data_IF_159969684698
#
_entry.id   IF_159969684698
#
_cell.length_a   1.000
_cell.length_b   1.000
_cell.length_c   1.000
_cell.angle_alpha   90.00
_cell.angle_beta   90.00
_cell.angle_gamma   90.00
#
_symmetry.space_group_name_H-M   'P 1'
#
loop_
_entity.id
_entity.type
_entity.pdbx_description
1 polymer ?
#
# COMPACT_ATOMS: atom_id res chain seq x y z
N UNK A 1 -34.60 -8.27 10.02
CA UNK A 1 -33.94 -7.80 8.38
C UNK A 1 -33.76 -6.16 8.78
N UNK A 2 -32.48 -6.14 7.98
CA UNK A 2 -32.23 -4.29 8.30
C UNK A 2 -32.65 -3.63 7.14
N UNK A 3 -33.52 -2.73 7.67
CA UNK A 3 -34.55 -1.53 6.72
C UNK A 3 -33.43 -0.58 6.21
N UNK A 4 -32.72 -0.80 5.41
CA UNK A 4 -31.46 0.03 4.71
C UNK A 4 -32.63 1.71 3.99
N UNK A 5 -31.95 2.47 4.21
CA UNK A 5 -32.98 3.56 4.08
C UNK A 5 -33.09 3.78 2.62
N UNK A 6 -34.41 4.25 1.90
CA UNK A 6 -34.47 4.64 0.77
C UNK A 6 -33.75 5.68 0.19
N UNK A 7 -33.26 5.47 -1.27
CA UNK A 7 -32.84 6.39 -2.03
C UNK A 7 -33.45 8.22 -1.97
N UNK A 8 -34.81 7.77 -1.52
CA UNK A 8 -35.56 9.54 -1.34
C UNK A 8 -35.38 10.03 0.03
N UNK A 9 -34.92 9.08 1.45
CA UNK A 9 -34.94 9.59 2.35
C UNK A 9 -33.58 9.72 2.83
N UNK A 10 -32.16 9.23 1.92
CA UNK A 10 -30.91 9.79 1.58
C UNK A 10 -30.84 11.08 1.42
N UNK A 11 -31.32 11.56 0.38
CA UNK A 11 -31.63 12.41 -0.56
C UNK A 11 -32.38 14.03 0.65
N UNK A 12 -33.60 13.47 0.71
CA UNK A 12 -33.91 14.16 1.60
C UNK A 12 -33.21 14.98 3.14
N UNK A 13 -32.31 13.95 3.95
CA UNK A 13 -31.34 13.79 4.72
C UNK A 13 -30.42 15.12 4.34
N UNK A 14 -29.80 14.70 3.52
CA UNK A 14 -28.39 15.24 2.54
C UNK A 14 -29.12 16.98 2.61
N UNK A 15 -29.96 17.21 1.55
CA UNK A 15 -31.12 18.46 1.83
C UNK A 15 -31.20 19.31 3.02
N UNK A 16 -31.65 18.90 3.73
CA UNK A 16 -31.73 19.20 5.41
C UNK A 16 -30.01 19.48 5.72
N UNK A 17 -29.40 18.80 5.86
CA UNK A 17 -27.49 18.76 6.06
C UNK A 17 -27.22 20.00 5.61
N UNK A 18 -27.47 20.00 4.19
CA UNK A 18 -26.87 20.82 3.12
C UNK A 18 -27.44 22.42 3.67
N UNK A 19 -28.39 22.51 3.85
CA UNK A 19 -28.86 23.60 4.01
C UNK A 19 -28.50 24.11 5.41
N UNK A 20 -28.36 23.52 6.46
CA UNK A 20 -27.83 23.63 7.69
C UNK A 20 -26.14 24.28 7.90
N UNK A 21 -25.21 23.40 6.39
CA UNK A 21 -23.98 23.66 6.79
C UNK A 21 -23.73 25.23 5.87
N UNK A 22 -24.71 25.54 4.97
CA UNK A 22 -24.79 26.76 4.52
C UNK A 22 -25.30 27.48 5.13
N UNK A 23 -25.87 27.67 6.40
CA UNK A 23 -25.91 28.89 7.65
C UNK A 23 -24.30 29.10 8.22
N UNK A 24 -24.08 28.37 8.62
CA UNK A 24 -22.47 27.75 8.55
C UNK A 24 -21.49 28.92 7.64
N UNK A 25 -21.52 29.27 6.02
CA UNK A 25 -20.89 29.91 4.94
C UNK A 25 -20.35 28.70 4.73
N UNK A 26 -20.61 27.06 4.78
CA UNK A 26 -19.85 25.96 4.47
C UNK A 26 -20.62 25.57 2.98
N UNK A 27 -19.87 25.51 1.89
CA UNK A 27 -20.87 24.82 0.09
C UNK A 27 -20.37 23.17 0.54
N UNK A 28 -21.37 22.47 0.86
CA UNK A 28 -21.09 20.98 1.22
C UNK A 28 -21.07 20.30 0.08
N UNK A 29 -21.43 20.93 -1.63
CA UNK A 29 -21.56 20.22 -2.92
C UNK A 29 -19.83 20.19 -3.35
N UNK A 30 -19.49 21.97 -3.05
CA UNK A 30 -18.04 21.84 -2.95
C UNK A 30 -16.98 20.95 -2.28
N UNK A 31 -17.31 20.92 -1.43
CA UNK A 31 -16.54 19.99 0.11
C UNK A 31 -16.61 18.71 -0.43
N UNK A 32 -17.93 18.28 -1.44
CA UNK A 32 -17.85 16.51 -1.47
C UNK A 32 -16.97 16.58 -2.95
N UNK A 33 -16.76 17.68 -3.86
CA UNK A 33 -16.29 18.04 -5.56
C UNK A 33 -14.67 17.97 -4.73
N UNK A 34 -14.48 18.30 -3.50
CA UNK A 34 -12.68 18.44 -3.38
C UNK A 34 -12.53 17.21 -2.63
N UNK A 35 -12.98 16.27 -1.72
CA UNK A 35 -13.12 15.22 -1.42
C UNK A 35 -12.70 14.18 -2.68
N UNK A 36 -13.63 14.36 -3.61
CA UNK A 36 -13.49 13.19 -4.88
C UNK A 36 -12.02 13.25 -5.49
N UNK A 37 -11.77 14.14 -5.30
CA UNK A 37 -9.88 14.00 -5.89
C UNK A 37 -8.61 14.09 -5.14
N UNK A 38 -9.27 13.95 -3.74
CA UNK A 38 -8.16 13.24 -2.69
C UNK A 38 -7.96 11.89 -2.66
N UNK A 39 -6.42 11.46 -3.01
CA UNK A 39 -6.29 9.94 -3.21
C UNK A 39 -5.83 9.53 -1.93
N UNK A 40 -6.38 8.47 -1.03
CA UNK A 40 -6.11 7.62 0.06
C UNK A 40 -5.05 6.48 -0.67
N UNK A 41 -3.81 6.70 -0.21
CA UNK A 41 -2.84 5.60 -0.68
C UNK A 41 -3.13 4.00 0.33
N UNK A 42 -3.75 3.30 0.11
CA UNK A 42 -4.22 2.31 1.17
C UNK A 42 -2.63 1.20 1.17
N UNK A 43 -2.31 0.16 2.23
CA UNK A 43 -1.17 -0.09 2.61
C UNK A 43 -1.41 -1.52 2.57
N UNK A 44 -0.70 -1.85 1.02
CA UNK A 44 -1.20 -3.40 0.87
C UNK A 44 -1.19 -4.48 2.28
N UNK A 45 0.30 -4.62 2.93
CA UNK A 45 0.35 -5.60 4.12
C UNK A 45 -0.90 -5.86 5.06
N UNK A 46 -1.99 -5.19 5.57
CA UNK A 46 -3.09 -5.68 5.82
C UNK A 46 -3.65 -6.39 5.31
N UNK A 47 -3.36 -7.29 3.80
CA UNK A 47 -4.22 -7.94 3.46
C UNK A 47 -3.79 -9.52 3.53
N UNK A 48 -2.75 -9.37 4.25
CA UNK A 48 -1.45 -10.97 4.70
C UNK A 48 -1.25 -10.64 6.00
N UNK A 49 -1.40 -10.06 6.27
CA UNK A 49 -0.53 -9.39 7.70
C UNK A 49 0.68 -9.34 7.87
N UNK A 50 1.60 -8.80 6.75
CA UNK A 50 2.68 -8.45 6.57
C UNK A 50 3.90 -9.25 6.03
N UNK A 51 2.94 -10.27 5.87
CA UNK A 51 4.00 -11.67 5.19
C UNK A 51 4.94 -11.39 4.16
N UNK A 52 4.20 -10.61 3.14
CA UNK A 52 4.88 -10.88 1.95
C UNK A 52 5.30 -11.91 1.26
N UNK A 53 5.67 -12.00 -0.32
CA UNK A 53 5.92 -12.95 -1.02
C UNK A 53 7.28 -13.30 -0.95
N UNK A 54 8.14 -13.06 -0.99
CA UNK A 54 9.88 -13.17 -0.44
C UNK A 54 9.58 -14.71 0.58
N UNK A 55 8.66 -14.61 1.71
CA UNK A 55 9.17 -15.83 2.66
C UNK A 55 7.54 -15.93 3.24
N UNK A 56 6.72 -16.32 2.77
CA UNK A 56 5.37 -16.33 3.09
C UNK A 56 5.55 -17.10 4.97
N UNK A 57 6.12 -17.96 5.25
CA UNK A 57 6.26 -18.58 5.92
C UNK A 57 7.14 -18.44 7.55
N UNK A 58 7.92 -17.14 6.92
CA UNK A 58 9.16 -16.44 7.60
C UNK A 58 8.12 -15.61 8.81
N UNK A 59 8.92 -15.53 9.68
CA UNK A 59 8.54 -14.71 11.13
C UNK A 59 8.64 -13.22 10.78
N UNK A 60 7.55 -12.28 11.22
CA UNK A 60 7.50 -11.46 11.21
C UNK A 60 8.39 -10.52 12.26
N UNK A 61 9.39 -9.88 11.85
CA UNK A 61 10.80 -8.92 12.53
C UNK A 61 10.40 -8.01 12.71
N UNK A 62 11.24 -6.68 13.10
CA UNK A 62 11.32 -5.29 13.44
C UNK A 62 11.11 -4.49 14.02
N UNK A 63 9.95 -5.26 15.08
CA UNK A 63 9.29 -4.81 16.45
C UNK A 63 7.76 -4.44 16.09
N UNK A 64 7.50 -4.83 14.94
CA UNK A 64 5.97 -4.87 14.14
C UNK A 64 5.64 -6.33 14.60
N UNK A 65 4.20 -6.28 14.77
CA UNK A 65 3.50 -7.66 14.64
C UNK A 65 2.09 -7.49 14.18
N UNK A 66 1.60 -8.37 13.46
CA UNK A 66 0.23 -8.74 13.61
C UNK A 66 -0.33 -9.32 14.49
N UNK A 67 -1.57 -9.03 14.97
CA UNK A 67 -1.96 -9.82 16.13
C UNK A 67 -3.60 -10.60 15.74
N UNK A 68 -3.77 -11.61 15.93
CA UNK A 68 -4.90 -12.58 16.05
C UNK A 68 -4.55 -12.98 14.91
N UNK A 69 -5.93 -13.97 14.93
CA UNK A 69 -5.83 -15.54 13.55
C UNK A 69 -7.32 -15.64 13.10
N UNK A 70 -7.37 -14.22 12.40
CA UNK A 70 -8.52 -14.26 11.29
C UNK A 70 -8.39 -14.92 10.42
N UNK A 71 -9.32 -15.91 10.03
CA UNK A 71 -8.90 -17.09 8.63
C UNK A 71 -9.02 -16.06 7.57
N UNK A 72 -8.42 -16.43 6.24
CA UNK A 72 -8.45 -15.87 4.84
C UNK A 72 -7.81 -15.13 4.09
N UNK A 73 -6.52 -14.65 4.95
CA UNK A 73 -5.38 -13.52 4.40
C UNK A 73 -4.91 -13.98 3.15
N UNK A 74 -4.51 -13.05 2.19
CA UNK A 74 -4.01 -12.95 1.25
C UNK A 74 -2.70 -14.48 1.47
N UNK A 75 -2.61 -15.09 0.43
CA UNK A 75 -1.17 -15.78 0.59
C UNK A 75 -0.18 -15.67 -1.05
N UNK A 76 -1.13 -15.02 -2.16
CA UNK A 76 -0.60 -14.51 -2.99
C UNK A 76 -0.61 -13.40 -4.02
N UNK A 77 0.13 -12.70 -4.80
CA UNK A 77 -0.06 -11.42 -5.52
C UNK A 77 -1.45 -11.57 -5.90
N UNK A 78 -2.00 -12.31 -6.91
CA UNK A 78 -3.44 -12.46 -7.27
C UNK A 78 -4.51 -12.24 -6.15
N UNK A 79 -4.32 -13.46 -5.01
CA UNK A 79 -5.67 -13.33 -3.95
C UNK A 79 -5.82 -11.83 -3.22
N UNK A 80 -4.20 -10.95 -3.10
CA UNK A 80 -4.07 -9.92 -2.61
C UNK A 80 -5.02 -8.36 -3.24
N UNK A 81 -4.49 -8.82 -5.05
CA UNK A 81 -5.04 -7.85 -5.62
C UNK A 81 -6.57 -7.95 -5.73
N UNK A 82 -7.27 -9.24 -5.62
CA UNK A 82 -8.80 -9.45 -5.48
C UNK A 82 -9.39 -8.87 -3.96
N UNK A 83 -8.36 -9.37 -3.20
CA UNK A 83 -9.22 -7.97 -1.93
C UNK A 83 -8.81 -7.32 -2.10
N UNK A 84 -8.08 -6.38 -2.54
CA UNK A 84 -7.77 -5.08 -2.79
C UNK A 84 -8.85 -4.62 -3.82
N UNK A 85 -9.49 -5.40 -4.86
CA UNK A 85 -10.37 -4.66 -5.60
C UNK A 85 -11.85 -4.95 -5.04
N UNK A 86 -11.94 -5.74 -3.81
CA UNK A 86 -13.02 -5.76 -3.54
C UNK A 86 -13.44 -4.72 -2.03
N UNK A 87 -12.02 -4.39 -1.37
CA UNK A 87 -11.81 -3.21 -0.38
C UNK A 87 -12.41 -2.30 -1.43
N UNK A 88 -11.56 -1.03 -2.38
CA UNK A 88 -12.12 -0.45 -3.41
C UNK A 88 -13.24 -0.32 -4.01
N UNK A 89 -14.03 -1.38 -4.03
CA UNK A 89 -15.17 -1.34 -4.38
C UNK A 89 -16.52 -0.51 -3.52
N UNK A 90 -15.79 -0.59 -2.15
CA UNK A 90 -16.50 -0.26 -0.96
C UNK A 90 -15.92 1.44 -0.53
N UNK A 91 -15.12 1.62 -0.88
CA UNK A 91 -14.55 2.69 -0.66
C UNK A 91 -14.81 3.81 -1.61
N UNK A 92 -15.17 4.69 -1.63
CA UNK A 92 -15.45 6.37 -2.41
C UNK A 92 -14.50 6.83 -2.82
N UNK A 93 -14.20 7.37 -3.68
CA UNK A 93 -12.66 8.13 -4.31
C UNK A 93 -11.76 7.15 -4.87
N UNK A 94 -10.68 7.93 -5.18
CA UNK A 94 -9.80 7.58 -6.48
C UNK A 94 -8.60 6.62 -4.82
N UNK A 95 -8.10 5.83 -5.57
CA UNK A 95 -6.55 5.54 -4.54
C UNK A 95 -5.65 5.04 -5.11
N UNK A 96 -4.75 4.89 -4.17
CA UNK A 96 -3.07 5.04 -4.30
C UNK A 96 -3.42 3.25 -3.77
N UNK A 97 -1.97 2.32 -4.20
CA UNK A 97 -1.14 1.58 -3.31
C UNK A 97 -0.47 1.47 -2.77
N UNK A 98 0.24 1.53 -1.59
CA UNK A 98 1.19 1.78 -1.35
C UNK A 98 1.91 -0.13 -0.79
N UNK A 99 3.10 -0.13 -1.61
CA UNK A 99 3.49 -1.50 -1.84
C UNK A 99 4.61 -1.72 -1.01
N UNK A 100 5.30 -2.80 0.27
CA UNK A 100 6.44 -3.11 0.08
C UNK A 100 7.42 -3.93 -0.86
N UNK A 101 8.96 -3.83 -0.67
CA UNK A 101 9.60 -4.98 -1.70
C UNK A 101 9.67 -6.02 -1.05
N UNK A 102 9.16 -6.68 -0.04
CA UNK A 102 8.85 -7.96 -0.17
C UNK A 102 7.73 -8.68 -1.15
N UNK A 103 6.61 -7.38 -1.78
CA UNK A 103 5.58 -8.28 -2.33
C UNK A 103 6.28 -8.20 -4.06
N UNK A 104 7.21 -8.27 -3.95
CA UNK A 104 7.77 -8.51 -5.37
C UNK A 104 7.25 -10.30 -5.83
N UNK A 105 6.87 -10.01 -7.57
CA UNK A 105 6.80 -11.14 -7.95
C UNK A 105 7.77 -11.50 -8.82
N UNK A 106 8.41 -12.59 -8.05
CA UNK A 106 9.72 -13.21 -8.62
C UNK A 106 9.69 -14.86 -9.54
N UNK A 107 8.19 -15.37 -9.51
CA UNK A 107 8.36 -15.95 -10.02
C UNK A 107 9.13 -17.31 -9.61
N UNK A 108 8.78 -17.35 -8.27
CA UNK A 108 9.35 -18.71 -7.07
C UNK A 108 10.74 -18.68 -7.19
N UNK A 109 11.54 -17.20 -7.99
CA UNK A 109 12.98 -17.24 -7.81
C UNK A 109 13.31 -16.65 -6.38
N UNK A 110 14.05 -16.70 -5.34
CA UNK A 110 14.87 -16.09 -4.47
C UNK A 110 15.89 -14.89 -5.24
N UNK A 111 15.07 -13.69 -5.22
CA UNK A 111 16.01 -12.58 -5.65
C UNK A 111 16.48 -11.89 -4.06
N UNK A 112 17.85 -11.63 -4.18
CA UNK A 112 18.39 -10.58 -2.87
C UNK A 112 17.55 -9.42 -2.97
N UNK A 113 17.22 -8.67 -1.81
CA UNK A 113 16.81 -7.79 -1.80
C UNK A 113 17.24 -6.55 -2.15
N UNK A 114 18.90 -6.14 -2.57
CA UNK A 114 19.20 -5.74 -3.07
C UNK A 114 19.47 -5.62 -4.66
N UNK A 115 19.14 -6.71 -5.18
CA UNK A 115 18.81 -7.27 -6.75
C UNK A 115 17.56 -7.18 -6.86
N UNK A 116 16.25 -6.97 -6.17
CA UNK A 116 14.86 -6.26 -7.06
C UNK A 116 15.01 -5.46 -8.22
N UNK A 117 14.40 -5.45 -9.20
CA UNK A 117 14.40 -4.35 -10.06
C UNK A 117 12.82 -4.54 -10.43
N UNK A 118 12.70 -3.33 -11.39
CA UNK A 118 11.09 -3.02 -12.06
C UNK A 118 10.36 -3.74 -12.25
N UNK A 119 10.71 -4.94 -13.07
CA UNK A 119 10.38 -6.48 -13.57
C UNK A 119 9.95 -7.43 -12.28
N UNK A 120 9.96 -6.98 -10.92
CA UNK A 120 9.72 -7.53 -10.20
C UNK A 120 7.99 -7.41 -9.84
N UNK A 121 7.64 -6.33 -9.98
CA UNK A 121 6.42 -5.12 -9.73
C UNK A 121 5.92 -5.03 -11.00
N UNK A 122 5.65 -5.44 -12.59
CA UNK A 122 5.57 -5.24 -13.44
C UNK A 122 4.23 -5.86 -13.58
N UNK A 123 3.45 -6.64 -13.14
CA UNK A 123 2.26 -7.42 -12.40
C UNK A 123 1.28 -6.45 -11.89
N UNK A 124 1.64 -5.53 -10.43
CA UNK A 124 1.30 -4.34 -9.57
C UNK A 124 1.38 -3.51 -10.45
N UNK A 125 1.99 -3.03 -11.65
CA UNK A 125 1.76 -2.01 -12.69
C UNK A 125 0.58 -2.65 -13.27
N UNK A 126 0.15 -3.13 -14.13
CA UNK A 126 -0.37 -3.94 -15.20
C UNK A 126 -1.56 -4.10 -14.31
N UNK A 127 -2.12 -4.23 -13.15
CA UNK A 127 -2.95 -4.42 -12.17
C UNK A 127 -3.75 -2.72 -11.97
N UNK A 128 -2.62 -2.12 -11.77
CA UNK A 128 -2.62 -0.30 -11.58
C UNK A 128 -3.56 0.08 -12.50
N UNK A 129 -3.09 -0.19 -13.27
CA UNK A 129 -3.45 0.50 -14.96
C UNK A 129 -4.63 -0.16 -15.16
N UNK A 130 -5.32 -1.41 -14.91
CA UNK A 130 -6.60 -2.06 -15.72
C UNK A 130 -7.40 -2.09 -14.48
N UNK A 131 -7.47 -1.70 -13.47
CA UNK A 131 -8.03 -0.90 -12.62
C UNK A 131 -8.75 0.59 -13.10
N UNK A 132 -8.18 1.46 -13.73
CA UNK A 132 -8.32 2.61 -14.19
C UNK A 132 -9.31 2.43 -15.61
N UNK A 133 -9.69 1.32 -16.00
CA UNK A 133 -10.58 1.69 -17.06
C UNK A 133 -11.85 1.22 -17.02
N UNK A 134 -12.49 0.79 -15.66
CA UNK A 134 -13.91 -0.17 -15.77
C UNK A 134 -14.37 0.92 -14.77
N UNK A 135 -14.17 2.07 -14.32
CA UNK A 135 -14.70 2.99 -13.46
C UNK A 135 -15.54 4.13 -14.60
N UNK A 136 -16.88 4.77 -14.07
CA UNK A 136 -17.55 6.35 -14.37
C UNK A 136 -16.59 7.11 -14.41
N UNK A 137 -15.28 7.24 -13.38
CA UNK A 137 -14.66 8.03 -13.98
C UNK A 137 -12.81 7.10 -13.73
N UNK A 138 -12.68 6.73 -15.22
CA UNK A 138 -11.13 6.12 -15.50
C UNK A 138 -10.09 6.95 -14.35
N UNK A 139 -9.41 6.52 -13.64
CA UNK A 139 -8.55 6.78 -12.67
C UNK A 139 -7.64 5.72 -12.32
N UNK A 140 -6.10 5.42 -13.26
CA UNK A 140 -5.40 4.82 -12.69
C UNK A 140 -4.78 4.28 -11.50
N UNK A 141 -5.04 3.53 -10.74
CA UNK A 141 -4.31 3.40 -9.14
C UNK A 141 -2.79 3.85 -9.57
N UNK A 142 -2.49 4.60 -8.54
CA UNK A 142 -1.18 5.26 -8.11
C UNK A 142 -0.52 4.01 -6.94
N UNK A 143 0.70 3.69 -7.67
CA UNK A 143 1.44 3.00 -6.81
C UNK A 143 2.44 3.60 -5.86
N UNK A 144 2.45 3.47 -4.45
CA UNK A 144 3.45 4.43 -3.60
C UNK A 144 4.76 3.28 -2.68
N UNK A 145 5.66 3.37 -2.27
CA UNK A 145 6.58 2.15 -1.90
C UNK A 145 7.29 2.50 -0.98
N UNK A 146 8.14 1.57 -0.56
CA UNK A 146 8.82 1.23 0.68
C UNK A 146 10.23 0.28 0.47
N UNK A 147 11.30 0.41 0.85
CA UNK A 147 12.21 -0.70 1.00
C UNK A 147 11.90 -1.34 2.42
N UNK A 148 11.98 -2.62 1.75
CA UNK A 148 11.28 -3.61 3.43
C UNK A 148 12.66 -3.84 4.33
N UNK A 149 12.98 -3.53 5.13
CA UNK A 149 14.15 -3.16 6.19
C UNK A 149 14.57 -4.10 7.11
N UNK A 150 13.49 -4.89 7.13
CA UNK A 150 12.94 -6.14 8.55
C UNK A 150 12.67 -7.74 7.96
N UNK A 151 12.61 -8.24 8.93
CA UNK A 151 12.10 -9.51 8.77
C UNK A 151 13.09 -10.17 7.75
N UNK A 152 14.40 -10.12 7.87
CA UNK A 152 15.50 -10.81 7.36
C UNK A 152 16.62 -11.10 7.83
N UNK A 153 17.56 -12.12 7.65
CA UNK A 153 18.58 -12.07 8.50
C UNK A 153 19.86 -11.46 8.81
N UNK A 154 20.27 -10.40 7.54
CA UNK A 154 21.26 -9.26 7.83
C UNK A 154 19.95 -7.96 8.39
N UNK A 155 19.34 -8.11 9.21
CA UNK A 155 18.28 -7.62 10.29
C UNK A 155 17.87 -7.53 11.79
N UNK A 156 18.44 -9.08 12.20
CA UNK A 156 18.42 -10.26 12.90
C UNK A 156 19.26 -9.18 14.23
N UNK A 157 20.19 -8.69 14.04
CA UNK A 157 20.92 -8.04 15.09
C UNK A 157 20.15 -6.74 15.51
N UNK A 158 19.25 -6.19 14.78
CA UNK A 158 18.37 -4.84 15.06
C UNK A 158 18.89 -3.54 14.60
N UNK A 159 19.45 -3.84 13.71
CA UNK A 159 20.31 -2.92 13.15
C UNK A 159 20.35 -2.78 11.09
N UNK A 160 19.99 -2.00 10.78
CA UNK A 160 20.34 -2.31 9.16
C UNK A 160 21.38 -1.15 8.41
N UNK A 161 20.81 0.04 8.04
CA UNK A 161 21.14 1.24 7.66
C UNK A 161 22.45 1.69 9.00
N UNK A 162 22.10 1.48 9.69
CA UNK A 162 23.02 1.68 10.92
C UNK A 162 23.64 1.02 11.53
N UNK A 163 23.57 -0.18 11.14
CA UNK A 163 24.75 -1.04 11.76
C UNK A 163 26.28 -1.05 11.90
N UNK A 164 26.96 -1.38 12.28
CA UNK A 164 28.24 -1.16 12.13
C UNK A 164 29.64 -2.29 11.86
N UNK A 165 28.70 -3.28 10.89
CA UNK A 165 29.04 -3.63 10.17
C UNK A 165 28.73 -2.83 8.27
N UNK A 166 29.97 -3.13 7.71
CA UNK A 166 30.05 -1.94 6.53
C UNK A 166 29.17 -3.40 5.29
N UNK A 167 29.58 -4.69 5.71
CA UNK A 167 28.78 -5.63 4.74
C UNK A 167 27.06 -5.45 4.37
N UNK A 168 26.71 -5.29 5.73
CA UNK A 168 25.13 -5.54 6.21
C UNK A 168 24.70 -3.61 5.60
N UNK A 169 25.49 -2.82 6.34
CA UNK A 169 25.11 -1.53 5.70
C UNK A 169 25.05 -1.45 4.14
N UNK A 170 26.33 -1.84 3.88
CA UNK A 170 26.31 -1.59 2.12
C UNK A 170 24.91 -2.41 1.55
N UNK A 171 24.34 -3.29 2.18
CA UNK A 171 23.23 -4.39 1.50
C UNK A 171 22.26 -3.35 1.73
N UNK A 172 22.02 -2.62 2.44
CA UNK A 172 20.46 -2.02 3.10
C UNK A 172 20.66 -0.48 2.24
N UNK A 173 21.90 -0.05 2.31
CA UNK A 173 22.18 0.75 0.98
C UNK A 173 21.44 0.71 0.15
N UNK A 174 21.95 -0.30 -1.02
CA UNK A 174 21.96 -0.63 -1.72
C UNK A 174 20.39 -1.25 -2.45
N UNK A 175 19.71 -1.91 -1.78
CA UNK A 175 18.53 -2.23 -1.38
C UNK A 175 17.48 -0.74 -1.68
N UNK A 176 17.42 0.08 -0.45
CA UNK A 176 17.20 1.37 -0.74
C UNK A 176 17.20 2.04 -2.07
N UNK A 177 18.56 2.34 -3.24
CA UNK A 177 18.84 2.79 -4.23
C UNK A 177 17.90 1.57 -5.04
N UNK A 178 17.91 0.05 -5.16
CA UNK A 178 16.91 -0.52 -5.94
C UNK A 178 15.13 -0.18 -5.70
N UNK A 179 15.18 -0.04 -4.31
CA UNK A 179 13.60 0.57 -4.62
C UNK A 179 13.29 2.17 -4.63
N UNK A 180 14.04 2.92 -4.84
CA UNK A 180 14.12 4.57 -5.33
C UNK A 180 13.78 4.00 -6.94
N UNK A 181 14.80 3.28 -7.52
CA UNK A 181 14.80 2.76 -8.61
C UNK A 181 13.38 2.23 -9.60
N UNK A 182 12.81 1.49 -8.49
CA UNK A 182 11.72 0.82 -8.30
C UNK A 182 10.36 1.99 -8.60
N UNK A 183 10.28 3.33 -7.48
CA UNK A 183 9.41 3.67 -7.50
C UNK A 183 9.67 5.14 -8.26
N UNK A 184 11.21 4.86 -8.97
CA UNK A 184 11.17 5.99 -10.17
C UNK A 184 10.24 5.54 -11.17
N UNK A 185 10.69 4.12 -11.81
CA UNK A 185 9.56 2.99 -12.92
C UNK A 185 7.75 2.98 -12.59
N UNK A 186 7.80 2.96 -11.37
CA UNK A 186 6.22 3.40 -10.94
C UNK A 186 5.25 4.61 -11.37
N UNK A 187 6.45 5.89 -10.96
CA UNK A 187 5.96 7.20 -11.67
C UNK A 187 5.94 7.57 -13.04
N UNK A 188 7.23 6.39 -13.75
CA UNK A 188 7.25 6.82 -15.28
C UNK A 188 5.85 5.91 -15.95
N UNK A 189 5.62 4.68 -15.21
CA UNK A 189 4.27 3.98 -15.63
C UNK A 189 2.79 4.42 -15.61
N UNK A 190 2.87 4.94 -14.10
CA UNK A 190 1.51 5.22 -13.87
C UNK A 190 1.06 6.91 -14.05
N UNK A 191 1.87 7.36 -14.47
CA UNK A 191 1.75 9.23 -14.79
C UNK A 191 1.28 10.10 -13.69
N UNK A 192 1.63 9.11 -12.60
CA UNK A 192 1.26 10.29 -10.85
C UNK A 192 3.14 10.09 -10.36
N UNK A 193 4.04 10.65 -9.31
CA UNK A 193 5.18 10.42 -8.69
C UNK A 193 4.71 9.12 -7.49
N UNK A 194 5.67 8.44 -7.82
CA UNK A 194 5.76 7.38 -6.33
C UNK A 194 6.42 7.80 -5.02
N UNK A 195 5.53 8.23 -4.00
CA UNK A 195 5.99 8.08 -2.23
C UNK A 195 6.98 7.07 -2.14
N UNK A 196 8.40 7.31 -2.25
CA UNK A 196 9.27 5.99 -1.30
C UNK A 196 9.95 6.51 -0.51
N UNK A 197 9.16 5.71 0.64
CA UNK A 197 8.95 6.02 2.08
C UNK A 197 10.35 4.95 2.62
N UNK A 198 10.85 5.36 3.48
CA UNK A 198 12.31 4.66 4.10
C UNK A 198 11.83 4.59 5.35
N UNK A 199 11.49 3.76 5.83
CA UNK A 199 11.29 3.18 7.37
C UNK A 199 12.46 2.32 7.45
N UNK A 200 13.33 2.34 8.70
CA UNK A 200 14.00 1.22 9.64
C UNK A 200 14.02 0.63 11.04
N UNK A 201 13.94 -0.25 11.36
CA UNK A 201 13.67 -0.65 12.82
C UNK A 201 14.92 -0.52 13.71
N UNK A 202 16.13 -0.01 13.07
CA UNK A 202 17.20 0.85 13.87
C UNK A 202 17.34 1.11 15.29
N UNK A 203 17.61 0.20 16.19
CA UNK A 203 17.26 0.86 17.57
C UNK A 203 17.57 -0.61 18.55
N UNK A 204 17.96 -0.23 19.91
CA UNK A 204 18.03 -1.27 20.77
C UNK A 204 16.70 -0.87 21.53
N UNK A 205 16.57 -2.08 22.44
CA UNK A 205 15.36 -2.47 23.11
C UNK A 205 16.22 -2.16 24.61
N UNK A 206 14.97 -1.31 25.31
CA UNK A 206 15.29 -0.91 26.63
C UNK A 206 15.57 -2.27 27.47
N UNK A 207 17.11 -2.00 28.02
CA UNK A 207 17.39 -3.09 29.10
C UNK A 207 17.01 -3.10 30.44
#
# INVERSE_FOLDING_TARGET
>A
MSQQPTEKQIRDAYDLARDRYALLGVDTDDALAQLAQIPISLHCWQGDDVAGFENPDGELGGGIAATGNYPGKARTADELRQDLDKAYSLIPGTHRLNLHAIYAETGGRQVPRNELQPEHFAGWVDWAKANGEDRPRPRLHGIDFNPTCFSHPLADDGFTLASYDQGVRRFWIEHCVACRKIGEFFGRELGTPCVTNIWIPDGFKDT
#
